data_IF_412548096463
#
_entry.id   IF_412548096463
#
_cell.length_a   1.000
_cell.length_b   1.000
_cell.length_c   1.000
_cell.angle_alpha   90.00
_cell.angle_beta   90.00
_cell.angle_gamma   90.00
#
_symmetry.space_group_name_H-M   'P 1'
#
loop_
_entity.id
_entity.type
_entity.pdbx_description
1 polymer ?
#
# COMPACT_ATOMS: atom_id res chain seq x y z
N UNK A 1 -17.73 -18.74 -14.13
CA UNK A 1 -17.50 -17.56 -14.74
C UNK A 1 -17.68 -17.58 -16.32
N UNK A 2 -19.02 -16.53 -17.40
CA UNK A 2 -18.96 -17.28 -18.64
C UNK A 2 -18.10 -15.98 -19.35
N UNK A 3 -16.91 -16.25 -20.03
CA UNK A 3 -16.50 -15.43 -21.33
C UNK A 3 -17.66 -15.13 -22.09
N UNK A 4 -18.98 -15.10 -22.34
CA UNK A 4 -19.79 -14.92 -23.31
C UNK A 4 -20.59 -14.12 -22.39
N UNK A 5 -20.24 -13.51 -21.16
CA UNK A 5 -20.66 -12.36 -20.53
C UNK A 5 -19.66 -11.09 -20.35
N UNK A 6 -20.58 -10.05 -21.33
CA UNK A 6 -19.36 -8.57 -21.40
C UNK A 6 -18.55 -8.32 -20.28
N UNK A 7 -19.00 -8.50 -18.52
CA UNK A 7 -18.08 -8.26 -17.65
C UNK A 7 -17.97 -9.45 -16.31
N UNK A 8 -17.35 -9.03 -15.49
CA UNK A 8 -17.26 -9.86 -14.52
C UNK A 8 -18.48 -9.27 -13.61
N UNK A 9 -19.17 -7.83 -13.46
CA UNK A 9 -19.82 -7.94 -12.56
C UNK A 9 -21.35 -8.55 -13.34
N UNK A 10 -21.75 -8.64 -14.48
CA UNK A 10 -22.80 -9.13 -14.89
C UNK A 10 -23.01 -10.77 -14.60
N UNK A 11 -21.49 -11.35 -14.75
CA UNK A 11 -21.68 -12.74 -14.39
C UNK A 11 -21.66 -13.13 -12.86
N UNK A 12 -21.28 -12.22 -11.83
CA UNK A 12 -21.77 -12.14 -10.53
C UNK A 12 -23.27 -11.55 -10.24
N UNK A 13 -23.92 -10.34 -11.21
CA UNK A 13 -25.41 -10.47 -11.28
C UNK A 13 -26.25 -11.41 -11.54
N UNK A 14 -25.85 -12.19 -12.71
CA UNK A 14 -26.25 -13.63 -13.18
C UNK A 14 -26.34 -14.82 -11.93
N UNK A 15 -25.37 -14.63 -11.51
CA UNK A 15 -24.97 -15.65 -10.19
C UNK A 15 -26.15 -15.77 -9.38
N UNK A 16 -25.98 -14.18 -8.59
CA UNK A 16 -27.02 -13.58 -7.46
C UNK A 16 -28.45 -13.98 -7.98
N UNK A 17 -28.99 -14.02 -9.57
CA UNK A 17 -29.96 -13.60 -9.87
C UNK A 17 -30.52 -15.89 -9.41
N UNK A 18 -29.23 -16.29 -10.35
CA UNK A 18 -29.39 -17.79 -10.42
C UNK A 18 -30.00 -18.49 -8.44
N UNK A 19 -29.16 -17.50 -7.29
CA UNK A 19 -29.37 -17.88 -6.31
C UNK A 19 -30.82 -17.41 -5.26
N UNK A 20 -30.75 -16.62 -5.95
CA UNK A 20 -31.82 -15.56 -4.41
C UNK A 20 -33.08 -15.32 -5.77
N UNK A 21 -33.26 -16.18 -6.90
CA UNK A 21 -34.33 -15.45 -8.01
C UNK A 21 -34.26 -13.84 -8.44
N UNK A 22 -35.22 -13.37 -9.16
CA UNK A 22 -35.53 -12.07 -9.86
C UNK A 22 -35.37 -11.28 -9.11
N UNK A 23 -35.64 -11.49 -7.52
CA UNK A 23 -35.28 -10.14 -6.96
C UNK A 23 -33.54 -9.54 -7.05
N UNK A 24 -32.63 -10.48 -6.99
CA UNK A 24 -30.86 -10.27 -6.92
C UNK A 24 -31.23 -9.05 -8.30
N UNK A 25 -31.98 -8.81 -9.27
CA UNK A 25 -32.10 -7.73 -10.60
C UNK A 25 -32.03 -6.66 -9.83
N UNK A 26 -32.62 -6.57 -8.33
CA UNK A 26 -32.81 -4.87 -7.63
C UNK A 26 -31.59 -4.18 -7.65
N UNK A 27 -30.50 -5.34 -7.45
CA UNK A 27 -29.30 -4.82 -6.85
C UNK A 27 -28.54 -3.55 -8.52
N UNK A 28 -29.05 -4.07 -8.93
CA UNK A 28 -29.04 -3.41 -10.58
C UNK A 28 -29.71 -1.77 -10.71
N UNK A 29 -30.77 -1.43 -9.64
CA UNK A 29 -31.61 -0.85 -9.77
C UNK A 29 -30.73 0.81 -9.66
N UNK A 30 -31.03 1.62 -10.88
CA UNK A 30 -29.97 3.24 -10.85
C UNK A 30 -28.72 3.56 -10.80
N UNK A 31 -27.81 1.95 -10.76
CA UNK A 31 -26.47 2.03 -10.80
C UNK A 31 -25.91 1.88 -12.81
N UNK A 32 -24.85 1.95 -12.83
CA UNK A 32 -24.31 2.29 -13.77
C UNK A 32 -22.95 1.24 -14.08
N UNK A 33 -21.95 0.68 -14.79
CA UNK A 33 -20.85 1.06 -14.65
C UNK A 33 -19.70 1.75 -13.68
N UNK A 34 -20.26 2.60 -14.54
CA UNK A 34 -19.50 3.87 -14.14
C UNK A 34 -19.03 3.90 -12.53
N UNK A 35 -20.33 4.27 -12.05
CA UNK A 35 -20.42 4.48 -10.66
C UNK A 35 -19.80 3.02 -9.86
N UNK A 36 -20.22 1.86 -9.95
CA UNK A 36 -20.01 0.70 -9.42
C UNK A 36 -18.29 0.66 -9.46
N UNK A 37 -17.75 0.67 -10.72
CA UNK A 37 -16.60 0.38 -11.03
C UNK A 37 -15.67 1.26 -10.15
N UNK A 38 -15.93 2.51 -9.74
CA UNK A 38 -15.59 3.82 -9.43
C UNK A 38 -15.35 3.49 -7.56
N UNK A 39 -16.68 2.60 -7.52
CA UNK A 39 -17.03 2.36 -5.96
C UNK A 39 -16.00 0.93 -5.61
N UNK A 40 -15.90 0.05 -6.12
CA UNK A 40 -14.99 -1.66 -6.09
C UNK A 40 -13.59 -0.88 -6.32
N UNK A 41 -13.34 0.62 -6.83
CA UNK A 41 -11.67 0.62 -6.72
C UNK A 41 -11.69 1.68 -5.35
N UNK A 42 -12.38 2.77 -4.96
CA UNK A 42 -12.20 3.27 -3.75
C UNK A 42 -11.97 1.77 -2.37
N UNK A 43 -12.94 1.14 -2.27
CA UNK A 43 -13.19 0.01 -1.43
C UNK A 43 -11.75 -0.77 -1.56
N UNK A 44 -11.29 -1.18 -2.64
CA UNK A 44 -10.13 -1.88 -2.97
C UNK A 44 -8.90 -1.34 -2.30
N UNK A 45 -8.82 0.22 -2.71
CA UNK A 45 -7.68 0.65 -1.82
C UNK A 45 -7.72 1.52 -0.79
N UNK A 46 -8.58 1.35 -0.14
CA UNK A 46 -9.00 1.68 1.32
C UNK A 46 -8.76 0.50 1.95
N UNK A 47 -9.21 -0.74 1.84
CA UNK A 47 -8.57 -1.77 2.20
C UNK A 47 -6.79 -2.37 2.22
N UNK A 48 -6.24 -1.66 1.34
CA UNK A 48 -4.93 -1.98 0.50
C UNK A 48 -4.36 -0.95 1.40
N UNK A 49 -4.39 0.50 1.65
CA UNK A 49 -4.01 1.13 2.91
C UNK A 49 -4.22 0.73 4.27
N UNK A 50 -5.49 0.13 4.40
CA UNK A 50 -5.29 0.00 5.92
C UNK A 50 -4.53 -1.33 6.28
N UNK A 51 -4.18 -2.29 4.95
CA UNK A 51 -2.98 -3.40 5.28
C UNK A 51 -1.76 -2.58 4.82
N UNK A 52 -1.33 -1.80 4.42
CA UNK A 52 -0.08 -0.75 4.62
C UNK A 52 -0.21 -0.47 5.99
N UNK A 53 -0.70 0.36 6.13
CA UNK A 53 -1.07 0.97 7.54
C UNK A 53 -0.24 -0.39 8.76
N UNK A 54 -0.94 -1.33 8.89
CA UNK A 54 -0.72 -2.59 9.93
C UNK A 54 0.66 -2.65 9.73
N UNK A 55 1.24 -3.18 8.54
CA UNK A 55 2.82 -3.65 8.54
C UNK A 55 3.59 -2.76 8.27
N UNK A 56 3.45 -1.43 8.45
CA UNK A 56 4.33 0.03 8.65
C UNK A 56 4.43 -0.29 10.17
N UNK A 57 3.00 -0.15 10.73
CA UNK A 57 2.86 -0.64 11.96
C UNK A 57 4.12 -1.73 12.79
N UNK A 58 3.77 -3.15 12.30
CA UNK A 58 4.60 -3.94 13.08
C UNK A 58 5.58 -3.94 12.35
N UNK A 59 6.54 -2.99 11.26
CA UNK A 59 7.75 -2.72 10.84
C UNK A 59 8.27 -1.81 12.19
N UNK A 60 7.29 -0.69 12.46
CA UNK A 60 7.91 0.27 13.68
C UNK A 60 8.44 0.00 14.96
N UNK A 61 7.68 -1.52 15.19
CA UNK A 61 7.85 -2.48 16.10
C UNK A 61 9.22 -3.21 16.04
N UNK A 62 9.29 -3.58 15.22
CA UNK A 62 10.78 -4.06 14.91
C UNK A 62 11.87 -3.45 14.73
N UNK A 63 12.10 -2.03 14.43
CA UNK A 63 12.88 -1.28 14.48
C UNK A 63 13.46 -0.52 15.83
N UNK A 64 12.12 -0.74 16.47
CA UNK A 64 12.25 0.43 18.28
C UNK A 64 12.58 -0.78 18.67
N UNK A 65 12.34 -1.88 18.69
CA UNK A 65 13.03 -3.28 19.59
C UNK A 65 14.45 -3.41 19.36
N UNK A 66 14.88 -3.10 17.65
CA UNK A 66 16.54 -2.78 17.61
C UNK A 66 16.70 -2.08 17.92
N UNK A 67 16.62 -0.94 18.13
CA UNK A 67 17.04 0.16 18.15
C UNK A 67 17.33 -0.06 19.98
N UNK A 68 15.91 -0.60 20.57
CA UNK A 68 16.25 -0.39 22.44
C UNK A 68 17.62 -1.85 22.27
N UNK A 69 17.96 -2.46 21.72
CA UNK A 69 18.71 -3.42 21.73
C UNK A 69 20.33 -3.23 22.07
N UNK A 70 20.47 -2.13 20.89
CA UNK A 70 21.56 -1.44 19.97
C UNK A 70 21.55 -0.41 20.39
N UNK A 71 21.20 0.75 21.79
CA UNK A 71 20.93 1.69 22.40
C UNK A 71 22.77 2.63 22.53
N UNK A 72 23.43 1.48 22.95
CA UNK A 72 25.35 1.61 23.24
C UNK A 72 25.98 1.03 22.15
N UNK A 73 25.71 0.44 21.28
CA UNK A 73 26.10 -0.14 20.01
C UNK A 73 26.75 1.42 19.34
N UNK A 74 27.68 1.57 19.10
CA UNK A 74 28.59 2.22 18.67
C UNK A 74 29.11 1.91 17.00
N UNK A 75 28.48 2.50 16.20
CA UNK A 75 29.16 2.61 14.71
C UNK A 75 29.26 4.56 13.87
N UNK A 76 30.20 4.24 12.71
CA UNK A 76 30.57 5.38 12.34
C UNK A 76 29.33 6.03 11.39
N UNK A 77 29.13 6.89 11.65
CA UNK A 77 27.97 7.57 10.97
C UNK A 77 29.23 7.90 9.38
N UNK A 78 28.11 8.19 8.30
CA UNK A 78 28.79 8.51 7.33
C UNK A 78 27.55 9.38 6.20
N UNK A 79 29.33 10.08 5.71
CA UNK A 79 28.53 11.31 4.66
C UNK A 79 29.58 10.92 3.44
N UNK A 80 28.70 10.81 2.37
CA UNK A 80 29.56 10.54 0.93
C UNK A 80 30.39 9.45 1.04
N UNK A 81 30.09 8.41 1.64
CA UNK A 81 30.85 7.18 1.82
C UNK A 81 32.10 7.18 2.65
N UNK A 82 32.63 8.41 3.10
CA UNK A 82 33.61 8.52 4.49
C UNK A 82 33.05 9.06 6.05
N UNK A 83 33.57 8.30 6.49
CA UNK A 83 33.55 8.35 8.27
C UNK A 83 33.08 9.43 8.21
N UNK A 84 32.57 10.14 9.34
CA UNK A 84 31.96 11.86 9.89
C UNK A 84 32.11 11.07 11.68
N UNK A 85 30.71 11.70 12.08
CA UNK A 85 31.05 11.23 13.60
C UNK A 85 30.28 9.63 14.09
N UNK A 86 30.47 9.67 14.90
CA UNK A 86 30.04 8.60 15.98
C UNK A 86 28.48 8.87 16.60
N UNK A 87 28.37 7.55 16.04
CA UNK A 87 26.27 7.42 15.97
C UNK A 87 25.88 6.22 16.88
N UNK A 88 25.07 5.72 17.55
CA UNK A 88 24.43 4.92 18.07
C UNK A 88 24.18 3.85 17.28
N UNK A 89 23.57 2.89 16.81
CA UNK A 89 22.83 2.00 15.95
C UNK A 89 21.49 2.20 16.41
N UNK A 90 20.79 1.98 17.66
CA UNK A 90 19.49 2.94 18.02
C UNK A 90 19.27 3.86 17.44
N UNK A 91 20.29 4.58 17.34
CA UNK A 91 20.19 6.30 17.14
C UNK A 91 19.78 6.29 15.24
N UNK A 92 20.30 5.25 14.57
CA UNK A 92 20.24 5.52 13.50
C UNK A 92 19.32 4.92 13.15
N UNK A 93 18.66 3.39 13.89
CA UNK A 93 17.52 2.70 13.36
C UNK A 93 16.48 3.77 13.38
N UNK A 94 16.25 4.45 14.44
CA UNK A 94 15.60 5.42 14.72
C UNK A 94 14.82 6.84 13.67
N UNK A 95 15.76 6.76 13.01
CA UNK A 95 15.71 7.43 11.27
C UNK A 95 15.00 6.66 10.72
N UNK A 96 14.75 5.37 10.76
CA UNK A 96 13.69 5.25 9.53
C UNK A 96 12.42 4.58 10.55
N UNK A 97 12.34 4.76 11.64
CA UNK A 97 11.41 5.06 12.12
C UNK A 97 10.46 5.75 11.91
N UNK A 98 11.25 7.06 12.19
CA UNK A 98 10.58 8.64 11.54
C UNK A 98 10.09 8.48 10.39
N UNK A 99 10.84 8.28 9.36
CA UNK A 99 10.40 7.91 8.16
C UNK A 99 9.57 7.21 7.94
N UNK A 100 8.98 5.60 8.23
CA UNK A 100 7.82 4.99 8.09
C UNK A 100 6.71 5.82 9.06
N UNK A 101 6.83 6.45 10.11
CA UNK A 101 5.76 7.38 10.86
C UNK A 101 5.23 8.32 9.66
N UNK A 102 6.31 9.01 9.16
CA UNK A 102 5.38 9.85 7.92
C UNK A 102 4.79 9.58 7.04
N UNK A 103 5.12 7.88 6.63
CA UNK A 103 4.53 7.50 5.90
C UNK A 103 3.29 7.01 6.08
N UNK A 104 2.97 6.17 7.31
CA UNK A 104 1.41 5.55 7.80
C UNK A 104 0.58 7.43 7.41
N UNK A 105 1.31 8.50 8.43
CA UNK A 105 0.63 9.79 8.48
C UNK A 105 -0.27 9.77 6.73
N UNK A 106 1.18 10.06 5.61
CA UNK A 106 0.39 10.00 4.22
C UNK A 106 -0.84 9.14 3.94
N UNK A 107 -0.41 8.16 4.36
CA UNK A 107 -1.70 6.76 4.14
C UNK A 107 -2.78 6.97 5.21
N UNK A 108 -2.87 7.05 6.49
CA UNK A 108 -4.01 7.60 7.02
C UNK A 108 -4.71 9.04 6.53
N UNK A 109 -4.06 9.72 5.64
CA UNK A 109 -4.64 11.14 5.49
C UNK A 109 -5.18 10.73 4.04
N UNK A 110 -4.10 9.87 3.06
CA UNK A 110 -5.38 9.40 2.14
C UNK A 110 -6.21 8.69 1.79
N UNK A 111 -6.50 7.65 3.22
CA UNK A 111 -7.06 6.95 3.46
C UNK A 111 -8.74 7.86 3.69
N UNK A 112 -8.52 8.41 4.25
CA UNK A 112 -9.64 9.21 5.08
C UNK A 112 -10.22 10.34 3.77
N UNK A 113 -9.52 10.65 2.41
CA UNK A 113 -9.90 11.17 1.21
C UNK A 113 -10.36 10.34 0.35
N UNK A 114 -10.12 9.41 0.49
CA UNK A 114 -10.88 8.03 -0.34
C UNK A 114 -11.57 7.72 0.35
N UNK A 115 -11.80 7.83 1.37
CA UNK A 115 -13.06 7.57 2.16
C UNK A 115 -14.86 7.89 1.59
N UNK A 116 -14.69 8.63 0.57
CA UNK A 116 -16.35 8.36 -0.02
C UNK A 116 -16.58 7.76 -1.16
N UNK A 117 -18.18 7.69 -0.92
CA UNK A 117 -19.12 7.04 -1.90
C UNK A 117 -18.94 7.68 -2.77
N UNK A 118 -18.85 6.95 -4.42
CA UNK A 118 -19.31 7.15 -5.59
C UNK A 118 -20.58 7.01 -5.94
N UNK A 119 -21.21 5.56 -5.53
CA UNK A 119 -22.24 4.87 -5.91
C UNK A 119 -23.35 5.93 -5.64
N UNK A 120 -24.16 5.56 -6.79
CA UNK A 120 -25.47 6.33 -7.07
C UNK A 120 -25.37 7.89 -7.85
N UNK A 121 -23.92 7.63 -8.81
CA UNK A 121 -23.83 8.88 -9.38
C UNK A 121 -24.39 8.22 -10.67
N UNK A 122 -24.52 6.97 -10.86
CA UNK A 122 -25.26 6.42 -12.47
C UNK A 122 -24.34 6.49 -13.04
N UNK A 123 -24.47 7.07 -14.55
CA UNK A 123 -22.92 6.94 -15.33
C UNK A 123 -22.38 8.12 -15.39
N UNK A 124 -23.24 9.26 -14.55
CA UNK A 124 -22.10 10.51 -15.06
C UNK A 124 -23.39 11.82 -14.25
N UNK A 125 -24.60 11.72 -14.45
CA UNK A 125 -25.78 12.56 -13.67
C UNK A 125 -27.07 11.98 -12.62
N UNK A 126 -26.61 11.26 -11.87
CA UNK A 126 -27.52 10.47 -10.87
C UNK A 126 -28.25 9.43 -11.65
N UNK A 127 -29.82 9.21 -10.88
CA UNK A 127 -30.44 8.49 -11.38
C UNK A 127 -31.98 9.22 -10.84
N UNK A 128 -32.64 9.05 -11.43
CA UNK A 128 -34.52 9.42 -11.04
C UNK A 128 -34.92 8.37 -10.32
N UNK A 129 -34.25 7.17 -9.51
CA UNK A 129 -34.99 6.66 -8.98
C UNK A 129 -34.56 6.95 -7.38
N UNK A 130 -35.44 6.42 -6.56
CA UNK A 130 -35.71 6.73 -5.31
C UNK A 130 -34.53 6.15 -4.48
N UNK A 131 -33.01 6.20 -4.50
CA UNK A 131 -32.32 5.30 -4.31
C UNK A 131 -31.53 6.07 -3.16
N UNK A 132 -31.34 5.73 -1.86
CA UNK A 132 -30.60 5.93 -0.56
C UNK A 132 -29.24 5.61 -0.57
N UNK A 133 -28.60 6.95 -1.52
CA UNK A 133 -27.15 7.11 -1.02
C UNK A 133 -26.24 6.96 -0.34
N UNK A 134 -27.07 7.22 1.05
CA UNK A 134 -26.53 7.63 2.10
C UNK A 134 -26.24 6.33 2.94
N UNK A 135 -27.49 5.80 2.93
CA UNK A 135 -27.68 3.96 3.25
C UNK A 135 -26.71 3.04 2.69
N UNK A 136 -26.27 3.60 1.62
CA UNK A 136 -25.81 2.65 0.63
C UNK A 136 -24.12 2.57 0.76
N UNK A 137 -23.89 4.29 0.88
CA UNK A 137 -22.54 4.26 1.61
C UNK A 137 -22.45 3.83 3.00
N UNK A 138 -23.12 4.16 3.77
CA UNK A 138 -22.98 3.68 5.34
C UNK A 138 -22.36 2.15 5.83
N UNK A 139 -23.34 1.39 4.87
CA UNK A 139 -23.57 0.09 4.46
C UNK A 139 -22.25 -0.98 3.83
N UNK A 140 -21.39 0.20 3.28
CA UNK A 140 -20.35 -0.24 2.47
C UNK A 140 -19.18 0.34 3.22
N UNK A 141 -19.38 1.01 4.14
CA UNK A 141 -18.44 1.77 5.52
C UNK A 141 -17.69 2.86 4.73
N UNK A 142 -18.40 3.78 4.15
CA UNK A 142 -17.77 5.07 3.68
C UNK A 142 -18.17 5.81 4.69
N UNK A 143 -17.95 7.07 4.85
CA UNK A 143 -17.59 7.99 5.79
C UNK A 143 -18.03 9.21 4.98
N UNK A 144 -19.46 8.97 4.02
CA UNK A 144 -19.94 10.42 2.85
C UNK A 144 -19.87 9.38 1.64
N UNK A 145 -20.23 10.76 0.92
CA UNK A 145 -20.79 10.75 -0.57
C UNK A 145 -20.49 11.44 -1.35
N UNK A 146 -19.99 11.14 -2.55
CA UNK A 146 -19.41 12.36 -3.48
C UNK A 146 -20.71 13.32 -3.84
N UNK A 147 -20.53 14.96 -3.79
CA UNK A 147 -21.35 16.16 -3.93
C UNK A 147 -22.05 15.89 -5.60
N UNK A 148 -20.69 15.67 -6.07
CA UNK A 148 -20.89 15.93 -7.19
C UNK A 148 -20.69 14.98 -8.10
N UNK A 149 -21.90 14.50 -8.80
CA UNK A 149 -22.22 13.08 -10.03
C UNK A 149 -21.24 12.79 -10.67
N UNK A 150 -20.61 13.78 -11.46
CA UNK A 150 -19.48 13.88 -12.52
C UNK A 150 -18.32 13.75 -12.33
N UNK A 151 -17.87 14.33 -10.87
CA UNK A 151 -16.65 14.08 -10.33
C UNK A 151 -16.72 12.23 -9.72
N UNK A 152 -17.47 12.04 -9.28
CA UNK A 152 -18.01 11.11 -8.65
C UNK A 152 -17.14 9.82 -9.13
N UNK A 153 -17.84 9.93 -10.39
CA UNK A 153 -17.47 8.83 -11.65
C UNK A 153 -15.76 8.59 -12.31
N UNK A 154 -15.65 10.25 -12.43
CA UNK A 154 -14.65 10.80 -12.81
C UNK A 154 -13.46 10.63 -12.09
N UNK A 155 -13.21 10.95 -10.97
CA UNK A 155 -11.59 10.60 -9.94
C UNK A 155 -11.32 9.93 -10.12
N UNK A 156 -9.69 10.16 -9.90
CA UNK A 156 -8.96 8.93 -9.68
C UNK A 156 -7.79 9.62 -9.07
N UNK A 157 -7.50 10.85 -8.43
CA UNK A 157 -7.07 11.60 -7.48
C UNK A 157 -6.13 10.62 -6.31
N UNK A 158 -7.29 9.45 -5.62
CA UNK A 158 -7.10 8.71 -4.89
C UNK A 158 -6.50 7.68 -4.96
N UNK A 159 -6.49 7.27 -6.64
CA UNK A 159 -5.26 6.24 -7.10
C UNK A 159 -4.27 7.13 -7.10
N UNK A 160 -4.00 7.83 -7.78
CA UNK A 160 -2.87 8.96 -8.01
C UNK A 160 -1.59 8.98 -6.46
N UNK A 161 -2.24 9.46 -5.33
CA UNK A 161 -2.35 9.40 -4.22
C UNK A 161 -1.64 8.24 -3.62
N UNK A 162 -2.31 7.37 -3.84
CA UNK A 162 -1.97 6.10 -3.37
C UNK A 162 -0.63 5.54 -3.60
N UNK A 163 -0.45 5.72 -5.45
CA UNK A 163 0.98 5.33 -5.90
C UNK A 163 1.98 6.52 -5.53
N UNK A 164 1.75 7.58 -5.44
CA UNK A 164 2.68 8.66 -4.53
C UNK A 164 3.18 8.41 -3.57
N UNK A 165 2.06 7.86 -2.46
CA UNK A 165 2.85 7.79 -1.18
C UNK A 165 3.09 6.40 -1.27
N UNK A 166 3.09 4.98 -2.01
CA UNK A 166 3.50 3.99 -2.00
C UNK A 166 5.36 4.17 -2.50
N UNK A 167 5.02 5.11 -3.44
CA UNK A 167 6.76 5.59 -4.18
C UNK A 167 7.18 6.23 -3.32
N UNK A 168 7.28 6.77 -2.21
CA UNK A 168 7.74 7.63 -1.12
C UNK A 168 8.24 6.45 0.01
N UNK A 169 7.34 5.48 0.22
CA UNK A 169 7.23 4.62 1.24
C UNK A 169 8.59 3.77 0.60
N UNK A 170 8.61 3.06 -0.78
CA UNK A 170 9.34 2.25 -1.28
C UNK A 170 10.80 3.07 -1.41
N UNK A 171 10.83 4.15 -1.38
CA UNK A 171 12.16 4.92 -1.48
C UNK A 171 12.91 5.44 -0.07
N UNK A 172 12.57 5.60 1.08
CA UNK A 172 12.67 4.76 2.44
C UNK A 172 13.14 3.42 2.89
N UNK A 173 12.23 2.45 1.71
CA UNK A 173 12.79 0.98 2.14
C UNK A 173 13.82 0.88 1.62
N UNK A 174 13.92 1.47 0.27
CA UNK A 174 15.24 1.59 -0.63
C UNK A 174 16.25 1.92 -0.11
N UNK A 175 16.12 2.80 0.80
CA UNK A 175 17.65 3.24 1.38
C UNK A 175 17.84 2.37 2.25
N UNK A 176 17.17 1.96 3.09
CA UNK A 176 17.43 1.18 4.16
C UNK A 176 17.69 0.17 4.01
N UNK A 177 17.31 -1.02 2.79
CA UNK A 177 17.87 -1.90 1.85
C UNK A 177 19.26 -1.67 1.41
N UNK A 178 19.52 -0.61 0.65
CA UNK A 178 21.10 -0.37 1.11
C UNK A 178 22.04 -0.37 1.81
N UNK A 179 21.56 0.05 2.79
CA UNK A 179 22.55 0.10 4.12
C UNK A 179 22.55 -1.25 5.00
N UNK A 180 21.65 -2.09 4.81
CA UNK A 180 21.83 -3.48 5.12
C UNK A 180 22.47 -4.26 4.18
N UNK A 181 22.55 -4.12 2.91
CA UNK A 181 23.53 -4.45 2.06
C UNK A 181 25.08 -4.31 2.49
N UNK A 182 25.31 -2.92 2.11
CA UNK A 182 26.81 -2.54 2.16
C UNK A 182 27.03 -2.97 4.16
N UNK A 183 26.14 -3.05 4.98
CA UNK A 183 26.43 -3.27 5.79
C UNK A 183 27.13 -5.01 6.31
N UNK A 184 26.18 -5.87 5.49
CA UNK A 184 26.48 -7.17 5.46
C UNK A 184 27.51 -7.51 4.60
N UNK A 185 28.09 -6.70 3.56
CA UNK A 185 29.06 -7.26 3.23
C UNK A 185 30.39 -7.32 3.87
N UNK A 186 31.44 -8.23 3.24
CA UNK A 186 33.32 -8.44 4.08
C UNK A 186 33.57 -7.05 4.41
N UNK A 187 33.44 -5.96 3.78
CA UNK A 187 34.36 -4.94 3.79
C UNK A 187 33.51 -4.35 4.78
N UNK A 188 32.61 -4.16 5.25
CA UNK A 188 31.47 -3.57 6.54
C UNK A 188 31.68 -4.11 8.01
N UNK A 189 31.19 -5.60 7.33
CA UNK A 189 30.58 -6.21 8.21
C UNK A 189 30.46 -6.00 9.86
N UNK A 190 29.11 -5.08 9.69
CA UNK A 190 28.43 -4.52 10.75
C UNK A 190 27.42 -5.15 11.30
N UNK A 191 26.75 -5.79 10.50
CA UNK A 191 26.01 -7.23 10.77
C UNK A 191 25.79 -8.03 10.24
N UNK A 192 24.98 -9.12 10.25
CA UNK A 192 25.04 -10.48 10.15
C UNK A 192 22.89 -10.99 9.81
N UNK A 193 23.21 -11.72 8.17
CA UNK A 193 22.18 -11.92 8.37
C UNK A 193 21.48 -12.92 8.52
N UNK A 194 20.17 -13.17 9.34
CA UNK A 194 20.14 -14.94 9.52
C UNK A 194 20.06 -15.66 7.95
N UNK A 195 20.06 -17.11 8.41
CA UNK A 195 20.05 -17.65 6.98
C UNK A 195 19.00 -17.62 6.31
N UNK A 196 17.39 -17.78 7.13
CA UNK A 196 16.66 -17.63 6.36
C UNK A 196 15.87 -16.84 5.74
N UNK A 197 16.95 -15.35 5.60
CA UNK A 197 16.89 -13.86 4.73
C UNK A 197 17.88 -14.13 3.92
N UNK A 198 18.47 -15.24 3.59
CA UNK A 198 19.94 -14.97 2.93
C UNK A 198 20.04 -16.15 1.56
N UNK A 199 20.44 -15.68 0.66
CA UNK A 199 20.93 -17.12 -0.06
C UNK A 199 22.14 -17.24 0.22
N UNK A 200 22.49 -18.66 -0.26
CA UNK A 200 24.00 -19.34 -0.29
C UNK A 200 24.33 -18.78 -1.95
N UNK A 201 25.60 -19.40 -2.34
CA UNK A 201 26.25 -19.95 -3.37
C UNK A 201 26.48 -21.57 -3.38
N UNK A 202 26.28 -22.20 -4.64
CA UNK A 202 26.51 -23.52 -4.61
C UNK A 202 27.69 -23.74 -5.48
N UNK A 203 28.77 -23.11 -5.19
CA UNK A 203 30.22 -22.98 -5.63
C UNK A 203 30.87 -22.19 -4.26
N UNK A 204 30.40 -21.83 -3.65
CA UNK A 204 30.51 -20.61 -2.70
C UNK A 204 29.91 -20.67 -1.20
N UNK A 205 30.26 -21.99 -0.63
CA UNK A 205 29.74 -22.38 0.15
C UNK A 205 29.27 -21.18 1.71
N UNK A 206 30.21 -20.65 2.04
CA UNK A 206 30.57 -19.41 2.66
C UNK A 206 29.79 -18.03 2.58
N UNK A 207 29.72 -17.94 1.03
CA UNK A 207 28.98 -16.74 0.68
C UNK A 207 27.20 -16.48 1.32
N UNK A 208 27.01 -15.54 1.60
CA UNK A 208 25.41 -15.56 1.76
C UNK A 208 25.67 -14.06 1.20
N UNK A 209 24.36 -13.85 0.46
CA UNK A 209 23.74 -12.74 -0.51
C UNK A 209 22.68 -12.26 0.71
N UNK A 210 22.49 -10.96 0.49
CA UNK A 210 21.12 -10.49 1.44
C UNK A 210 20.48 -9.85 0.34
N UNK A 211 19.91 -11.03 -0.57
CA UNK A 211 18.76 -10.91 -1.67
C UNK A 211 17.19 -10.77 -1.13
N UNK A 212 17.08 -10.52 -0.23
CA UNK A 212 15.82 -9.60 0.02
C UNK A 212 16.41 -8.18 0.28
N UNK A 213 17.42 -7.86 0.49
CA UNK A 213 16.95 -6.46 0.73
C UNK A 213 17.41 -5.82 -0.61
N UNK A 214 17.88 -6.39 -1.50
CA UNK A 214 18.49 -6.53 -2.88
C UNK A 214 17.11 -6.18 -3.97
N UNK A 215 15.91 -7.23 -3.43
CA UNK A 215 14.88 -7.24 -4.51
C UNK A 215 13.73 -6.05 -3.93
N UNK A 216 13.75 -5.89 -2.42
CA UNK A 216 13.44 -4.56 -2.34
C UNK A 216 13.93 -3.08 -2.48
N UNK A 217 15.21 -2.78 -2.68
CA UNK A 217 15.73 -2.14 -3.84
C UNK A 217 15.24 -2.16 -5.26
N UNK A 218 15.87 -3.15 -5.74
CA UNK A 218 15.34 -3.54 -7.44
C UNK A 218 13.74 -2.95 -7.62
N UNK A 219 12.94 -3.42 -6.42
CA UNK A 219 11.17 -3.38 -6.71
C UNK A 219 10.98 -1.69 -6.73
N UNK A 220 11.71 -1.00 -5.81
CA UNK A 220 11.46 0.79 -5.97
C UNK A 220 11.35 0.72 -7.31
N UNK A 221 12.19 0.90 -8.22
CA UNK A 221 12.15 1.53 -9.82
C UNK A 221 10.73 1.19 -10.23
N UNK A 222 10.20 -0.46 -9.98
CA UNK A 222 8.56 -0.71 -10.24
C UNK A 222 7.35 0.22 -10.20
N UNK A 223 7.77 0.13 -8.45
CA UNK A 223 6.79 1.05 -8.07
C UNK A 223 6.72 2.78 -8.73
N UNK A 224 8.06 3.17 -8.87
CA UNK A 224 8.15 4.81 -9.47
C UNK A 224 7.22 4.92 -10.99
N UNK A 225 7.62 3.37 -11.54
CA UNK A 225 7.28 3.21 -13.51
C UNK A 225 5.83 2.98 -13.11
N UNK A 226 5.31 3.07 -11.84
CA UNK A 226 3.62 2.61 -11.60
C UNK A 226 2.56 3.71 -11.90
N UNK A 227 4.04 4.93 -11.23
CA UNK A 227 3.50 6.03 -11.14
C UNK A 227 3.53 7.26 -12.38
N UNK A 228 4.16 7.12 -12.93
CA UNK A 228 4.55 7.24 -14.35
C UNK A 228 3.62 7.12 -15.80
#
# INVERSE_FOLDING_TARGET
>A
YSTKMEDIHLNLESMLIDEIGPVGGKLHTGRSRNDQVATDMHLYLSGRQKEIIALANEFQKALLVKAEEHIDTILPGYTHLQRAQPISFGHHLMAYFWMIQRDKERFSEALNRANVSPLGAGALAGTTFPIDRELSADLLGFSGIYQNSLDAVSDRDFILEFLSNSSILMMHLSRLAEEIILWSSQEYQFIELDDAFSTGSSIMPQKKNPDMAELIRGKTGRVYGNLV
#
